data_IF_477265159692
#
_entry.id   IF_477265159692
#
_cell.length_a   1.000
_cell.length_b   1.000
_cell.length_c   1.000
_cell.angle_alpha   90.00
_cell.angle_beta   90.00
_cell.angle_gamma   90.00
#
_symmetry.space_group_name_H-M   'P 1'
#
loop_
_entity.id
_entity.type
_entity.pdbx_description
1 polymer ?
#
# COMPACT_ATOMS: atom_id res chain seq x y z
N UNK A 1 -9.18 2.46 5.37
CA UNK A 1 -9.40 3.46 7.29
C UNK A 1 -8.31 4.19 7.15
N UNK A 2 -7.45 3.98 7.25
CA UNK A 2 -5.71 4.74 7.87
C UNK A 2 -5.54 6.08 6.91
N UNK A 3 -5.60 5.36 5.63
CA UNK A 3 -5.48 6.56 4.48
C UNK A 3 -6.71 7.66 4.85
N UNK A 4 -7.96 6.95 4.80
CA UNK A 4 -9.43 7.98 5.17
C UNK A 4 -8.72 9.07 6.65
N UNK A 5 -8.46 8.37 7.64
CA UNK A 5 -8.47 9.12 8.90
C UNK A 5 -7.18 10.24 8.66
N UNK A 6 -5.84 9.79 7.84
CA UNK A 6 -4.91 10.48 7.67
C UNK A 6 -5.22 11.98 6.78
N UNK A 7 -6.05 11.85 6.00
CA UNK A 7 -6.82 13.06 5.38
C UNK A 7 -7.75 13.88 6.01
N UNK A 8 -8.51 13.16 6.54
CA UNK A 8 -9.49 14.02 6.62
C UNK A 8 -9.81 14.34 8.09
N UNK A 9 -8.50 13.77 9.53
CA UNK A 9 -8.46 14.38 10.81
C UNK A 9 -7.79 15.63 10.37
N UNK A 10 -6.50 15.92 9.98
CA UNK A 10 -5.78 17.52 9.53
C UNK A 10 -6.95 18.10 9.01
N UNK A 11 -7.61 17.96 7.92
CA UNK A 11 -8.46 18.70 6.72
C UNK A 11 -9.71 19.55 8.06
N UNK A 12 -10.46 18.54 8.64
CA UNK A 12 -11.74 19.01 9.79
C UNK A 12 -10.84 19.96 10.54
N UNK A 13 -9.36 19.47 11.36
CA UNK A 13 -9.23 20.50 12.22
C UNK A 13 -9.08 21.44 12.17
N UNK A 14 -8.15 21.61 10.73
CA UNK A 14 -8.10 22.90 9.95
C UNK A 14 -9.21 23.99 9.19
N UNK A 15 -10.45 23.43 9.48
CA UNK A 15 -12.01 23.95 9.47
C UNK A 15 -12.38 23.59 7.42
N UNK A 16 -11.50 22.54 7.07
CA UNK A 16 -11.96 22.28 5.68
C UNK A 16 -13.03 21.66 5.41
N UNK A 17 -13.74 21.54 4.23
CA UNK A 17 -14.65 20.31 3.91
C UNK A 17 -14.36 19.74 3.16
N UNK A 18 -14.94 18.36 3.20
CA UNK A 18 -13.79 17.18 2.38
C UNK A 18 -14.99 16.70 1.05
N UNK A 19 -14.73 16.03 0.11
CA UNK A 19 -15.29 15.38 -0.80
C UNK A 19 -14.39 14.22 -0.97
N UNK A 20 -14.91 12.66 -0.30
CA UNK A 20 -13.91 11.78 0.45
C UNK A 20 -14.47 10.94 -0.94
N UNK A 21 -13.53 10.32 -2.37
CA UNK A 21 -13.80 9.07 -2.77
C UNK A 21 -12.73 7.84 -1.96
N UNK A 22 -13.49 6.53 -1.84
CA UNK A 22 -12.60 5.86 -1.46
C UNK A 22 -11.93 4.84 -2.66
N UNK A 23 -11.16 3.55 -2.44
CA UNK A 23 -10.56 2.86 -3.63
C UNK A 23 -12.23 1.97 -3.89
N UNK A 24 -12.00 1.75 -5.07
CA UNK A 24 -13.17 0.82 -5.28
C UNK A 24 -13.46 -0.48 -4.91
N UNK A 25 -12.26 -1.08 -4.51
CA UNK A 25 -12.02 -2.65 -3.66
C UNK A 25 -12.17 -2.26 -2.32
N UNK A 26 -12.10 -1.56 -1.67
CA UNK A 26 -12.08 -1.11 -0.40
C UNK A 26 -12.95 -0.06 0.23
N UNK A 27 -14.37 0.08 -0.11
CA UNK A 27 -14.93 1.10 0.26
C UNK A 27 -15.84 0.90 1.32
N UNK A 28 -16.27 -0.24 2.05
CA UNK A 28 -17.48 -0.29 2.81
C UNK A 28 -16.92 0.16 4.16
N UNK A 29 -15.75 0.28 4.87
CA UNK A 29 -14.92 1.26 6.15
C UNK A 29 -15.51 2.46 5.89
N UNK A 30 -15.30 3.23 4.63
CA UNK A 30 -15.72 4.66 4.42
C UNK A 30 -17.38 4.81 4.43
N UNK A 31 -18.26 4.03 4.28
CA UNK A 31 -18.99 3.92 4.42
C UNK A 31 -20.00 3.93 6.08
N UNK A 32 -19.58 2.88 6.70
CA UNK A 32 -19.41 2.66 7.76
C UNK A 32 -18.92 3.92 8.68
N UNK A 33 -18.43 4.74 7.94
CA UNK A 33 -17.39 5.73 8.53
C UNK A 33 -18.27 7.03 8.08
N UNK A 34 -18.70 7.32 7.12
CA UNK A 34 -20.38 8.22 7.55
C UNK A 34 -21.46 7.75 8.06
N UNK A 35 -21.78 7.04 8.47
CA UNK A 35 -23.17 6.38 9.54
C UNK A 35 -22.22 7.15 10.83
N UNK A 36 -20.70 6.84 11.42
CA UNK A 36 -20.29 7.61 12.81
C UNK A 36 -19.91 8.85 12.82
N UNK A 37 -20.14 9.23 11.50
CA UNK A 37 -19.62 10.82 11.10
C UNK A 37 -21.37 11.35 11.67
N UNK A 38 -22.38 10.45 11.02
CA UNK A 38 -23.92 11.27 11.60
C UNK A 38 -24.19 11.27 12.82
N UNK A 39 -24.05 10.33 13.73
CA UNK A 39 -24.00 9.94 14.91
C UNK A 39 -23.52 10.90 15.57
N UNK A 40 -22.04 11.05 15.28
CA UNK A 40 -21.62 12.27 15.47
C UNK A 40 -21.27 13.56 15.59
N UNK A 41 -23.02 13.84 15.03
CA UNK A 41 -23.66 15.39 14.74
C UNK A 41 -22.72 16.19 14.19
N UNK A 42 -22.18 15.77 13.45
CA UNK A 42 -21.22 16.58 12.33
C UNK A 42 -22.18 17.05 11.24
N UNK A 43 -22.35 18.28 11.41
CA UNK A 43 -22.68 18.83 10.07
C UNK A 43 -22.82 18.40 9.07
N UNK A 44 -24.24 18.44 8.60
CA UNK A 44 -24.46 18.12 6.95
C UNK A 44 -23.66 18.74 5.81
N UNK A 45 -22.50 18.19 4.97
CA UNK A 45 -21.76 18.62 3.66
C UNK A 45 -20.69 19.29 4.13
N UNK A 46 -20.04 18.69 5.24
CA UNK A 46 -18.72 18.98 5.79
C UNK A 46 -17.82 17.46 5.19
N UNK A 47 -18.32 16.51 5.50
CA UNK A 47 -17.64 15.41 4.37
C UNK A 47 -18.79 14.67 4.26
N UNK A 48 -18.36 14.42 2.50
CA UNK A 48 -19.05 13.85 1.90
C UNK A 48 -18.54 12.55 1.29
N UNK A 49 -18.72 12.06 1.50
CA UNK A 49 -18.50 10.03 0.89
C UNK A 49 -18.89 9.94 -0.53
N UNK A 50 -18.11 9.32 -1.47
CA UNK A 50 -19.10 9.22 -2.57
C UNK A 50 -17.95 7.98 -3.53
N UNK A 51 -18.83 7.10 -4.04
CA UNK A 51 -18.20 6.14 -4.31
C UNK A 51 -18.14 6.21 -5.87
N UNK A 52 -17.23 5.51 -6.33
CA UNK A 52 -17.45 5.48 -7.99
C UNK A 52 -15.67 4.89 -8.55
N UNK A 53 -15.71 4.98 -9.78
CA UNK A 53 -14.54 4.02 -10.36
C UNK A 53 -13.69 5.74 -10.68
N UNK A 54 -12.00 5.10 -11.14
CA UNK A 54 -11.03 6.45 -11.35
C UNK A 54 -11.61 7.49 -11.90
N UNK A 55 -12.81 7.26 -12.97
CA UNK A 55 -13.57 8.47 -13.89
C UNK A 55 -14.28 9.56 -12.80
N UNK A 56 -14.68 8.87 -11.48
CA UNK A 56 -15.51 9.78 -10.53
C UNK A 56 -14.22 10.72 -9.98
N UNK A 57 -12.90 9.85 -9.63
CA UNK A 57 -12.18 10.79 -9.35
C UNK A 57 -11.51 11.91 -10.04
N UNK A 58 -11.64 11.43 -11.24
CA UNK A 58 -10.80 12.61 -12.42
C UNK A 58 -11.97 13.66 -12.50
N UNK A 59 -13.05 13.75 -12.34
CA UNK A 59 -14.27 14.49 -11.84
C UNK A 59 -14.46 15.49 -10.75
N UNK A 60 -13.51 15.07 -9.68
CA UNK A 60 -13.31 15.53 -8.87
C UNK A 60 -12.15 16.87 -8.48
N UNK A 61 -10.97 15.90 -9.33
CA UNK A 61 -9.70 16.76 -9.46
C UNK A 61 -10.08 17.81 -10.24
N UNK A 62 -11.22 17.51 -11.45
CA UNK A 62 -10.73 18.89 -12.01
C UNK A 62 -12.10 19.96 -11.66
N UNK A 63 -12.91 19.48 -11.17
CA UNK A 63 -13.72 20.34 -10.65
C UNK A 63 -13.40 21.94 -10.24
N UNK A 64 -14.28 23.02 -10.57
CA UNK A 64 -13.49 23.85 -10.21
C UNK A 64 -13.61 24.20 -9.17
N UNK A 65 -14.76 23.92 -7.59
CA UNK A 65 -14.45 24.10 -6.44
C UNK A 65 -14.13 23.89 -5.79
N UNK A 66 -12.94 22.70 -6.02
CA UNK A 66 -12.15 22.19 -5.21
C UNK A 66 -10.88 22.75 -5.34
N UNK A 67 -10.52 23.49 -3.80
CA UNK A 67 -9.45 23.78 -3.55
C UNK A 67 -7.75 23.15 -3.92
N UNK A 68 -7.87 21.86 -3.24
CA UNK A 68 -7.14 21.24 -3.19
C UNK A 68 -7.34 19.72 -3.53
N UNK A 69 -6.23 18.99 -3.87
CA UNK A 69 -6.37 17.14 -3.89
C UNK A 69 -5.53 16.68 -2.74
N UNK A 70 -6.04 15.95 -2.59
CA UNK A 70 -4.84 15.32 -1.65
C UNK A 70 -5.35 13.23 -2.29
N UNK A 71 -4.09 12.86 -2.54
CA UNK A 71 -4.52 11.37 -3.36
C UNK A 71 -3.14 10.81 -2.52
N UNK A 72 -3.39 9.42 -2.48
CA UNK A 72 -3.10 8.21 -1.92
C UNK A 72 -2.99 6.85 -3.55
N UNK A 73 -1.94 7.00 -4.32
CA UNK A 73 -2.59 5.71 -5.08
C UNK A 73 -0.98 5.45 -5.64
N UNK A 74 -1.04 4.70 -7.31
CA UNK A 74 -0.12 4.55 -7.76
C UNK A 74 0.81 5.90 -8.86
N UNK A 75 1.77 5.87 -8.82
CA UNK A 75 2.38 6.88 -9.58
C UNK A 75 1.87 7.46 -11.10
N UNK A 76 1.60 6.61 -11.65
CA UNK A 76 0.89 6.65 -12.45
C UNK A 76 0.15 7.66 -12.67
N UNK A 77 -1.41 7.33 -12.17
CA UNK A 77 -2.46 8.07 -11.55
C UNK A 77 -1.87 9.48 -11.04
N UNK A 78 -0.91 9.42 -9.92
CA UNK A 78 -0.68 10.81 -9.39
C UNK A 78 -0.10 11.91 -10.56
N UNK A 79 0.60 11.26 -11.55
CA UNK A 79 1.29 12.16 -12.88
C UNK A 79 0.19 12.49 -13.24
N UNK A 80 -1.33 11.74 -13.31
CA UNK A 80 -2.08 12.57 -14.07
C UNK A 80 -2.87 13.65 -13.23
N UNK A 81 -2.82 12.86 -11.82
CA UNK A 81 -3.71 14.51 -11.25
C UNK A 81 -2.45 15.69 -11.52
N UNK A 82 -1.49 15.45 -11.19
CA UNK A 82 -0.11 16.62 -11.43
C UNK A 82 -0.43 17.62 -12.91
N UNK A 83 -0.56 16.81 -14.22
CA UNK A 83 -1.03 17.34 -14.93
C UNK A 83 -2.76 17.62 -15.55
N UNK A 84 -3.36 17.49 -14.59
CA UNK A 84 -4.72 18.00 -14.54
C UNK A 84 -4.69 18.77 -13.75
N UNK A 85 -3.64 19.78 -12.68
CA UNK A 85 -3.94 20.38 -11.86
C UNK A 85 -2.94 21.38 -12.19
N UNK A 86 -2.32 21.26 -13.17
CA UNK A 86 -1.01 21.91 -14.12
C UNK A 86 -1.55 23.84 -14.16
N UNK A 87 -1.14 24.50 -13.51
CA UNK A 87 -1.71 25.99 -14.31
C UNK A 87 -3.21 26.38 -13.89
N UNK A 88 -3.41 26.07 -12.67
CA UNK A 88 -4.50 26.15 -11.84
C UNK A 88 -4.10 26.30 -10.24
N UNK A 89 -5.14 27.19 -9.58
CA UNK A 89 -4.82 27.47 -7.91
C UNK A 89 -4.28 26.26 -7.00
N UNK A 90 -5.07 25.14 -7.67
CA UNK A 90 -5.17 24.07 -6.74
C UNK A 90 -3.94 23.40 -5.88
N UNK A 91 -3.88 23.61 -4.95
CA UNK A 91 -2.97 22.71 -4.23
C UNK A 91 -2.95 21.19 -4.11
N UNK A 92 -2.19 19.99 -4.01
CA UNK A 92 -1.74 19.11 -3.89
C UNK A 92 -0.80 18.39 -3.25
N UNK A 93 -1.53 16.81 -3.07
CA UNK A 93 -0.67 16.37 -1.81
C UNK A 93 -0.75 15.17 -2.66
N UNK A 94 0.50 14.62 -3.10
CA UNK A 94 0.67 13.37 -3.61
C UNK A 94 1.67 11.94 -2.97
N UNK A 95 0.32 11.24 -2.25
CA UNK A 95 1.75 9.91 -1.62
C UNK A 95 1.51 8.95 -2.30
N UNK A 96 2.89 8.29 -3.25
CA UNK A 96 2.47 7.85 -4.11
C UNK A 96 3.60 6.38 -3.93
N UNK A 97 3.69 5.25 -4.40
CA UNK A 97 4.72 4.01 -4.67
C UNK A 97 6.04 4.97 -4.42
N UNK A 98 6.40 3.27 -4.38
CA UNK A 98 8.51 3.24 -4.36
C UNK A 98 8.82 2.36 -4.24
N UNK A 99 9.72 1.89 -4.10
CA UNK A 99 10.78 0.78 -3.71
C UNK A 99 11.84 1.28 -2.21
N UNK A 100 11.35 1.08 -1.25
CA UNK A 100 12.78 1.79 -0.64
C UNK A 100 13.64 0.57 -0.47
N UNK A 101 14.92 1.38 0.27
CA UNK A 101 15.99 0.05 0.50
C UNK A 101 15.93 -0.21 1.65
N UNK A 102 16.25 -1.47 2.87
CA UNK A 102 16.45 -2.04 3.51
C UNK A 102 18.21 -1.99 3.27
N UNK A 103 19.16 -1.40 4.03
CA UNK A 103 20.42 -1.64 4.24
C UNK A 103 21.13 -2.19 5.65
N UNK A 104 21.84 -3.61 5.20
CA UNK A 104 22.47 -3.68 6.72
C UNK A 104 24.26 -3.69 6.72
N UNK A 105 24.32 -3.67 7.42
CA UNK A 105 26.34 -3.66 7.48
C UNK A 105 26.62 -4.53 8.62
N UNK A 106 27.61 -4.83 8.67
CA UNK A 106 28.10 -6.30 9.79
C UNK A 106 28.29 -5.40 11.45
N UNK A 107 28.07 -4.55 11.34
CA UNK A 107 27.81 -3.72 12.85
C UNK A 107 26.25 -4.07 13.28
N UNK A 108 25.20 -4.70 12.25
CA UNK A 108 23.94 -4.75 12.33
C UNK A 108 23.82 -5.99 13.40
N UNK A 109 22.77 -5.73 14.11
CA UNK A 109 22.43 -7.31 15.00
C UNK A 109 21.34 -8.15 14.35
N UNK A 110 22.08 -8.94 13.68
CA UNK A 110 21.53 -9.51 12.74
C UNK A 110 20.22 -10.30 12.87
N UNK A 111 19.95 -11.09 13.86
CA UNK A 111 18.62 -11.46 14.23
C UNK A 111 17.32 -10.67 14.38
N UNK A 112 18.02 -8.90 14.81
CA UNK A 112 16.62 -8.00 14.72
C UNK A 112 16.64 -7.33 13.14
N UNK A 113 17.73 -7.41 12.75
CA UNK A 113 17.49 -7.38 11.14
C UNK A 113 16.73 -8.26 10.25
N UNK A 114 16.67 -9.48 10.25
CA UNK A 114 16.23 -10.16 9.60
C UNK A 114 14.81 -10.35 10.06
N UNK A 115 14.40 -9.57 11.76
CA UNK A 115 12.64 -9.75 11.72
C UNK A 115 12.47 -8.03 11.03
N UNK A 116 13.26 -7.11 10.97
CA UNK A 116 12.36 -5.84 10.42
C UNK A 116 12.87 -6.23 9.22
N UNK A 117 13.99 -6.73 8.29
CA UNK A 117 13.28 -6.59 7.21
C UNK A 117 11.96 -7.61 6.30
N UNK A 118 12.06 -8.72 7.43
CA UNK A 118 10.78 -9.45 7.40
C UNK A 118 9.39 -8.56 7.22
N UNK A 119 9.46 -8.26 8.49
CA UNK A 119 8.09 -6.82 9.11
C UNK A 119 7.90 -5.55 7.87
N UNK A 120 8.67 -5.35 7.35
CA UNK A 120 9.44 -4.16 6.45
C UNK A 120 8.65 -4.28 4.87
N UNK A 121 8.51 -5.67 5.02
CA UNK A 121 8.29 -6.13 3.10
C UNK A 121 7.15 -6.89 3.16
N UNK A 122 7.00 -8.05 4.07
CA UNK A 122 5.94 -8.69 4.12
C UNK A 122 4.15 -8.50 4.82
N UNK A 123 4.98 -7.25 5.45
CA UNK A 123 3.84 -6.85 5.84
C UNK A 123 2.64 -6.35 4.86
N UNK A 124 1.03 -6.74 4.94
CA UNK A 124 0.43 -6.56 4.05
C UNK A 124 0.38 -7.09 2.91
N UNK A 125 1.21 -8.60 2.22
CA UNK A 125 1.22 -8.61 1.39
C UNK A 125 3.04 -7.65 0.51
N UNK A 126 3.34 -6.92 1.17
CA UNK A 126 4.25 -6.05 0.37
C UNK A 126 3.24 -4.83 -0.04
N UNK A 127 2.60 -4.33 0.11
CA UNK A 127 1.47 -3.71 -0.22
C UNK A 127 1.23 -2.56 0.13
N UNK A 128 3.05 -1.50 0.91
CA UNK A 128 3.18 -0.82 1.68
C UNK A 128 4.34 0.46 0.59
N UNK A 129 3.86 1.48 0.77
CA UNK A 129 4.95 2.38 0.45
C UNK A 129 5.87 2.59 0.31
N UNK A 130 6.03 2.49 2.11
CA UNK A 130 7.62 2.57 2.47
C UNK A 130 8.12 1.26 2.63
N UNK A 131 7.22 -0.17 2.21
CA UNK A 131 8.12 -1.46 2.02
C UNK A 131 9.26 -1.22 1.81
N UNK A 132 10.27 -1.93 2.43
CA UNK A 132 11.85 -2.37 2.08
C UNK A 132 11.92 -3.21 1.15
N UNK A 133 11.77 -3.08 -0.46
CA UNK A 133 11.30 -3.74 -1.28
C UNK A 133 12.93 -4.44 -2.08
N UNK A 134 14.17 -3.52 -1.45
CA UNK A 134 15.41 -3.91 -1.80
C UNK A 134 16.01 -3.84 -0.85
N UNK A 135 16.96 -5.03 -0.76
CA UNK A 135 17.77 -5.62 0.75
C UNK A 135 18.99 -5.07 -0.22
N UNK A 136 19.80 -4.40 0.30
CA UNK A 136 21.34 -3.93 0.34
C UNK A 136 22.33 -4.74 1.45
N UNK A 137 23.11 -5.94 1.86
CA UNK A 137 23.86 -6.44 2.55
C UNK A 137 25.51 -6.07 2.10
N UNK A 138 26.09 -5.84 2.93
CA UNK A 138 27.35 -5.93 3.30
C UNK A 138 28.19 -7.22 2.93
N UNK A 139 28.74 -7.28 1.76
CA UNK A 139 29.45 -8.36 1.73
C UNK A 139 29.60 -9.36 2.71
N UNK A 140 30.56 -9.27 3.38
CA UNK A 140 31.21 -9.52 4.74
C UNK A 140 29.98 -10.44 5.59
N UNK A 141 29.02 -9.87 5.75
CA UNK A 141 27.72 -10.62 6.43
C UNK A 141 26.47 -11.37 5.36
N UNK A 142 26.78 -10.81 3.78
CA UNK A 142 25.37 -11.75 2.82
C UNK A 142 25.00 -12.44 3.08
N UNK A 143 26.14 -13.85 2.93
CA UNK A 143 25.58 -15.20 3.29
C UNK A 143 24.63 -15.35 4.26
N UNK A 144 25.15 -14.86 5.43
CA UNK A 144 24.53 -15.19 6.77
C UNK A 144 23.15 -14.38 6.79
N UNK A 145 22.89 -13.05 6.21
CA UNK A 145 21.65 -12.65 6.40
C UNK A 145 20.90 -13.25 5.75
N UNK A 146 21.67 -14.05 4.26
CA UNK A 146 20.51 -14.49 3.11
C UNK A 146 20.01 -15.88 4.13
N UNK A 147 20.75 -16.57 4.73
CA UNK A 147 20.69 -17.95 5.06
C UNK A 147 19.90 -17.99 6.33
N UNK A 148 19.69 -16.66 6.85
CA UNK A 148 18.90 -16.73 8.25
C UNK A 148 17.54 -16.17 7.33
N UNK A 149 17.29 -15.37 6.72
CA UNK A 149 16.49 -15.08 6.00
C UNK A 149 15.63 -16.10 5.60
N UNK A 150 15.94 -16.66 4.71
CA UNK A 150 15.63 -18.01 4.12
C UNK A 150 14.94 -19.11 4.82
N UNK A 151 15.55 -19.11 6.73
CA UNK A 151 14.89 -19.81 7.49
C UNK A 151 13.22 -18.99 8.12
N UNK A 152 13.77 -17.99 8.24
CA UNK A 152 12.52 -17.29 8.85
C UNK A 152 11.56 -16.87 7.42
N UNK A 153 11.59 -16.82 6.51
CA UNK A 153 10.73 -16.64 5.59
C UNK A 153 10.12 -18.43 5.43
N UNK A 154 10.80 -19.61 5.76
CA UNK A 154 10.06 -20.60 5.67
C UNK A 154 8.94 -21.09 6.84
N UNK A 155 9.11 -20.17 7.95
CA UNK A 155 7.74 -20.01 8.75
C UNK A 155 7.08 -19.73 8.91
N UNK A 156 6.27 -18.32 7.87
CA UNK A 156 5.56 -17.68 7.59
C UNK A 156 4.29 -18.83 6.90
N UNK A 157 3.13 -18.31 7.39
CA UNK A 157 2.02 -19.24 6.99
C UNK A 157 0.99 -18.38 6.17
N UNK A 158 0.84 -18.43 4.89
CA UNK A 158 -0.40 -17.97 4.12
C UNK A 158 -1.40 -18.60 4.17
N UNK A 159 -2.76 -17.52 4.54
CA UNK A 159 -4.17 -18.35 5.10
C UNK A 159 -5.05 -17.00 5.00
N UNK A 160 -6.27 -17.50 5.63
CA UNK A 160 -7.20 -16.17 6.03
C UNK A 160 -6.92 -14.83 6.54
N UNK A 161 -7.11 -13.98 6.68
CA UNK A 161 -6.29 -12.61 6.88
C UNK A 161 -7.69 -13.19 8.58
N UNK A 162 -8.51 -13.52 8.81
CA UNK A 162 -9.33 -13.30 9.74
C UNK A 162 -8.87 -14.55 10.80
N UNK A 163 -7.93 -15.78 10.18
CA UNK A 163 -7.03 -16.36 10.88
C UNK A 163 -5.92 -15.63 11.81
N UNK A 164 -5.68 -15.64 13.36
CA UNK A 164 -5.00 -15.15 14.28
C UNK A 164 -3.30 -15.90 14.26
N UNK A 165 -3.39 -17.59 13.35
CA UNK A 165 -2.49 -17.86 13.15
C UNK A 165 -1.87 -17.64 11.57
N UNK A 166 -2.54 -16.66 10.60
CA UNK A 166 -2.02 -16.38 9.93
C UNK A 166 -1.29 -15.03 9.39
N UNK A 167 0.29 -15.34 8.83
CA UNK A 167 1.25 -13.95 8.54
C UNK A 167 1.06 -13.00 7.75
N UNK A 168 0.07 -14.05 6.40
CA UNK A 168 0.45 -12.91 5.01
C UNK A 168 -1.26 -13.87 4.43
N UNK A 169 -1.91 -12.52 4.02
CA UNK A 169 -2.92 -12.80 3.39
C UNK A 169 -2.94 -13.11 2.10
N UNK A 170 -4.07 -13.32 1.05
CA UNK A 170 -3.99 -12.95 -0.49
C UNK A 170 -3.62 -11.75 -0.84
N UNK A 171 -3.21 -11.77 -2.07
CA UNK A 171 -3.53 -10.34 -2.70
C UNK A 171 -4.53 -9.76 -3.10
N UNK A 172 -4.96 -8.88 -3.56
CA UNK A 172 -5.94 -8.74 -3.76
C UNK A 172 -7.02 -8.38 -4.68
N UNK A 173 -6.27 -9.04 -5.93
CA UNK A 173 -7.06 -9.14 -7.42
C UNK A 173 -6.16 -9.65 -8.06
N UNK A 174 -6.77 -10.29 -9.25
CA UNK A 174 -6.32 -11.45 -9.94
C UNK A 174 -5.66 -10.48 -11.12
N UNK A 175 -5.72 -8.77 -11.19
CA UNK A 175 -5.02 -8.29 -12.56
C UNK A 175 -3.56 -7.63 -11.41
N UNK A 176 -3.23 -7.54 -9.96
CA UNK A 176 -2.36 -7.79 -8.98
C UNK A 176 -1.36 -8.39 -9.17
N UNK A 177 -1.74 -10.11 -9.23
CA UNK A 177 -1.05 -10.93 -9.34
C UNK A 177 -0.61 -11.51 -10.78
N UNK A 178 -1.45 -10.91 -11.66
CA UNK A 178 -1.00 -10.96 -13.02
C UNK A 178 0.43 -10.47 -13.00
N UNK A 179 0.60 -8.85 -12.70
CA UNK A 179 1.42 -7.89 -12.53
C UNK A 179 2.81 -8.44 -11.99
N UNK A 180 2.39 -9.01 -10.45
CA UNK A 180 3.56 -10.00 -9.38
C UNK A 180 4.57 -10.88 -10.51
N UNK A 181 3.66 -11.72 -11.43
CA UNK A 181 4.01 -12.88 -11.88
C UNK A 181 5.00 -12.44 -13.28
N UNK A 182 4.50 -11.36 -13.69
CA UNK A 182 4.95 -10.81 -14.90
C UNK A 182 6.34 -10.03 -14.64
N UNK A 183 6.78 -9.17 -13.43
CA UNK A 183 7.67 -8.89 -13.44
C UNK A 183 8.44 -9.59 -12.54
N UNK A 184 8.61 -10.68 -12.26
CA UNK A 184 9.17 -12.09 -11.66
C UNK A 184 9.60 -12.50 -12.82
N UNK A 185 9.10 -13.10 -13.50
CA UNK A 185 9.34 -13.47 -14.85
C UNK A 185 10.21 -12.58 -15.69
N UNK A 186 10.39 -11.21 -16.17
CA UNK A 186 10.93 -10.41 -16.40
C UNK A 186 12.49 -10.23 -15.89
N UNK A 187 12.55 -10.52 -14.51
CA UNK A 187 13.43 -10.30 -13.42
C UNK A 187 14.17 -12.11 -13.75
N UNK A 188 14.14 -13.01 -13.62
CA UNK A 188 14.40 -14.35 -14.68
C UNK A 188 14.94 -13.76 -15.53
N UNK A 189 14.45 -13.46 -16.20
CA UNK A 189 14.89 -13.52 -17.80
C UNK A 189 16.05 -12.26 -18.18
N UNK A 190 16.21 -11.50 -16.76
CA UNK A 190 17.12 -10.30 -17.06
C UNK A 190 18.42 -11.05 -15.85
N UNK A 191 18.44 -12.18 -15.79
CA UNK A 191 19.47 -12.97 -14.82
C UNK A 191 19.31 -13.03 -13.72
N UNK A 192 18.58 -12.76 -12.91
CA UNK A 192 18.40 -12.84 -11.50
C UNK A 192 17.74 -14.29 -10.84
N UNK A 193 18.30 -14.65 -9.80
CA UNK A 193 18.48 -16.03 -9.04
C UNK A 193 16.81 -15.92 -8.56
N UNK A 194 15.50 -16.57 -8.42
CA UNK A 194 14.41 -16.50 -8.00
C UNK A 194 14.63 -18.07 -6.78
N UNK A 195 14.27 -17.43 -5.06
CA UNK A 195 14.63 -18.36 -4.38
C UNK A 195 12.39 -18.44 -4.03
N UNK A 196 12.07 -19.13 -3.55
CA UNK A 196 10.77 -19.59 -3.47
C UNK A 196 10.82 -20.46 -1.68
N UNK A 197 9.97 -19.90 -0.84
CA UNK A 197 9.84 -20.99 0.62
C UNK A 197 9.07 -21.75 -0.38
N UNK A 198 9.09 -22.74 0.82
CA UNK A 198 8.78 -23.95 0.63
C UNK A 198 7.23 -24.01 1.70
N UNK A 199 6.23 -23.40 1.54
CA UNK A 199 5.15 -23.00 1.87
C UNK A 199 3.36 -23.57 1.38
N UNK A 200 2.67 -23.69 2.47
CA UNK A 200 1.31 -24.51 1.39
C UNK A 200 0.42 -23.09 1.41
N UNK A 201 -0.07 -22.74 -0.21
CA UNK A 201 -0.69 -22.31 -0.45
C UNK A 201 -2.21 -22.50 -0.73
N UNK A 202 -3.23 -21.80 -0.02
CA UNK A 202 -4.26 -22.04 -0.44
C UNK A 202 -4.82 -22.35 -1.60
N UNK A 203 -5.96 -23.41 -1.75
CA UNK A 203 -6.36 -22.97 -3.21
C UNK A 203 -7.54 -22.25 -3.69
N UNK A 204 -8.01 -21.59 -2.99
CA UNK A 204 -8.75 -20.53 -3.05
C UNK A 204 -8.49 -18.94 -3.03
N UNK A 205 -8.56 -18.20 -3.62
CA UNK A 205 -7.75 -16.69 -3.45
C UNK A 205 -6.27 -16.33 -4.80
N UNK A 206 -6.12 -15.56 -4.76
CA UNK A 206 -5.03 -14.79 -5.59
C UNK A 206 -3.60 -14.84 -4.72
N UNK A 207 -2.53 -15.97 -4.76
CA UNK A 207 -1.72 -16.29 -3.87
C UNK A 207 -0.44 -16.12 -5.21
N UNK A 208 0.76 -15.83 -4.49
CA UNK A 208 2.61 -15.75 -5.05
C UNK A 208 3.14 -16.26 -4.11
#
# INVERSE_FOLDING_TARGET
LLMLAWKLAPALAAGNTVVLKPAETTPLTALIFAEILQQADLPAGVVNIITGAGSTGATLVRHPDVDKVAFTGSTGVGRDIARAVAGTDKKVTLELGGKAANIVFDDAPIDQAVEGIVNGIFFNQGHVCCAGSRLLVQESIHDEVIDRLKSRLSTLRLGDPLDKNTDIGAINSAAQLARIRELSDIGEAEGAERWTADCAIPDKGFWF
#
